data_IF_023163912279
#
_entry.id   IF_023163912279
#
_cell.length_a   1.000
_cell.length_b   1.000
_cell.length_c   1.000
_cell.angle_alpha   90.00
_cell.angle_beta   90.00
_cell.angle_gamma   90.00
#
_symmetry.space_group_name_H-M   'P 1'
#
loop_
_entity.id
_entity.type
_entity.pdbx_description
1 polymer ?
#
# COMPACT_ATOMS: atom_id res chain seq x y z
N UNK A 1 -8.82 -11.55 -18.34
CA UNK A 1 -8.41 -10.75 -18.11
C UNK A 1 -7.67 -10.76 -16.92
N UNK A 2 -8.12 -11.13 -15.84
CA UNK A 2 -7.13 -11.65 -14.78
C UNK A 2 -5.97 -12.65 -15.04
N UNK A 3 -5.81 -13.86 -15.80
CA UNK A 3 -5.08 -14.32 -15.60
C UNK A 3 -3.71 -13.62 -16.84
N UNK A 4 -3.85 -12.32 -17.45
CA UNK A 4 -3.16 -11.67 -18.36
C UNK A 4 -2.83 -10.71 -16.96
N UNK A 5 -3.20 -10.50 -15.80
CA UNK A 5 -2.67 -9.18 -14.68
C UNK A 5 -2.28 -10.12 -13.95
N UNK A 6 -1.83 -11.72 -13.62
CA UNK A 6 -1.60 -12.77 -13.09
C UNK A 6 -0.24 -12.56 -13.85
N UNK A 7 0.12 -13.03 -15.32
CA UNK A 7 1.32 -13.10 -15.61
C UNK A 7 1.99 -12.00 -15.75
N UNK A 8 1.45 -10.81 -15.76
CA UNK A 8 2.19 -9.21 -15.54
C UNK A 8 2.46 -9.38 -14.00
N UNK A 9 1.87 -9.79 -13.08
CA UNK A 9 2.83 -9.25 -12.07
C UNK A 9 3.74 -10.64 -11.55
N UNK A 10 3.36 -11.98 -12.30
CA UNK A 10 4.75 -12.50 -12.44
C UNK A 10 5.89 -12.33 -13.39
N UNK A 11 6.75 -11.56 -13.25
CA UNK A 11 7.70 -11.64 -13.67
C UNK A 11 8.28 -10.19 -14.51
N UNK A 12 7.12 -9.55 -14.36
CA UNK A 12 7.41 -8.24 -14.88
C UNK A 12 6.96 -7.06 -13.77
N UNK A 13 6.67 -6.91 -12.86
CA UNK A 13 6.76 -6.13 -11.54
C UNK A 13 7.79 -6.27 -10.79
N UNK A 14 8.49 -5.45 -10.46
CA UNK A 14 9.19 -5.32 -9.50
C UNK A 14 8.92 -4.95 -7.95
N UNK A 15 7.67 -3.64 -8.01
CA UNK A 15 6.85 -3.25 -7.12
C UNK A 15 5.73 -3.54 -7.38
N UNK A 16 4.59 -3.97 -6.66
CA UNK A 16 3.65 -4.23 -6.26
C UNK A 16 2.32 -3.99 -5.39
N UNK A 17 1.63 -2.84 -5.62
CA UNK A 17 1.04 -2.14 -4.70
C UNK A 17 -0.72 -2.76 -4.97
N UNK A 18 -1.26 -2.89 -4.25
CA UNK A 18 -2.83 -3.58 -4.23
C UNK A 18 -3.69 -3.33 -3.50
N UNK A 19 -4.74 -3.27 -2.88
CA UNK A 19 -5.64 -3.11 -1.25
C UNK A 19 -6.13 -4.59 -1.77
N UNK A 20 -6.96 -4.99 -0.50
CA UNK A 20 -7.54 -6.15 0.33
C UNK A 20 -8.45 -6.57 -1.06
N UNK A 21 -9.03 -5.94 -1.42
CA UNK A 21 -10.06 -5.77 -2.44
C UNK A 21 -9.78 -6.40 -3.77
N UNK A 22 -8.80 -5.75 -3.81
CA UNK A 22 -7.76 -6.21 -5.42
C UNK A 22 -6.97 -7.49 -5.42
N UNK A 23 -6.07 -8.22 -4.49
CA UNK A 23 -5.62 -8.63 -4.53
C UNK A 23 -6.71 -10.00 -3.91
N UNK A 24 -7.41 -10.04 -3.47
CA UNK A 24 -8.40 -11.23 -3.41
C UNK A 24 -9.13 -11.59 -4.28
N UNK A 25 -9.20 -10.18 -5.37
CA UNK A 25 -10.14 -10.52 -6.93
C UNK A 25 -8.80 -11.41 -7.58
N UNK A 26 -7.90 -10.55 -7.43
CA UNK A 26 -7.36 -10.97 -8.65
C UNK A 26 -6.93 -12.56 -8.56
N UNK A 27 -6.77 -12.95 -6.69
CA UNK A 27 -6.37 -14.48 -6.87
C UNK A 27 -7.47 -15.57 -6.46
N UNK A 28 -8.50 -14.78 -6.96
CA UNK A 28 -10.13 -15.01 -6.22
C UNK A 28 -9.85 -16.40 -5.27
N UNK A 29 -10.02 -15.14 -4.04
CA UNK A 29 -9.84 -15.93 -2.70
C UNK A 29 -10.97 -14.94 -2.25
N UNK A 30 -11.19 -15.29 -0.92
CA UNK A 30 -12.06 -14.08 0.27
C UNK A 30 -11.00 -14.09 1.64
N UNK A 31 -10.14 -14.72 1.27
CA UNK A 31 -9.22 -14.83 2.49
C UNK A 31 -7.84 -14.05 2.06
N UNK A 32 -7.58 -12.77 3.03
CA UNK A 32 -6.50 -12.11 2.48
C UNK A 32 -5.14 -12.42 2.68
N UNK A 33 -5.03 -13.62 3.81
CA UNK A 33 -3.93 -14.03 4.20
C UNK A 33 -3.79 -15.22 2.91
N UNK A 34 -4.57 -15.88 2.46
CA UNK A 34 -4.36 -16.42 1.16
C UNK A 34 -3.77 -15.74 -0.06
N UNK A 35 -4.72 -14.63 -0.57
CA UNK A 35 -3.99 -13.91 -1.76
C UNK A 35 -2.80 -13.08 -1.24
N UNK A 36 -2.37 -12.23 -0.42
CA UNK A 36 -1.49 -11.93 0.54
C UNK A 36 -0.24 -13.25 -0.62
N UNK A 37 -0.47 -14.22 0.45
CA UNK A 37 0.88 -15.17 0.42
C UNK A 37 0.82 -15.56 -1.52
N UNK A 38 -0.05 -15.67 -2.44
CA UNK A 38 -0.16 -15.58 -3.77
C UNK A 38 0.21 -14.72 -4.19
N UNK A 39 -0.12 -13.61 -3.69
CA UNK A 39 1.26 -12.48 -4.37
C UNK A 39 2.59 -12.12 -4.21
N UNK A 40 2.92 -12.56 -2.69
CA UNK A 40 4.38 -12.99 -2.28
C UNK A 40 4.96 -13.54 -3.52
N UNK A 41 4.28 -15.00 -3.54
CA UNK A 41 4.91 -16.02 -4.61
C UNK A 41 5.35 -15.74 -5.94
N UNK A 42 4.32 -14.43 -6.40
CA UNK A 42 4.00 -14.35 -8.05
C UNK A 42 5.00 -12.71 -7.73
N UNK A 43 4.75 -11.79 -7.23
CA UNK A 43 5.95 -10.75 -6.79
C UNK A 43 6.88 -10.72 -5.76
N UNK A 44 8.37 -10.04 -6.09
CA UNK A 44 8.95 -10.31 -5.14
C UNK A 44 9.21 -9.14 -3.86
N UNK A 45 8.29 -8.50 -4.40
CA UNK A 45 8.29 -7.19 -3.61
C UNK A 45 6.72 -6.63 -3.72
N UNK A 46 6.16 -6.95 -2.36
CA UNK A 46 4.32 -6.30 -2.32
C UNK A 46 4.02 -5.58 -1.42
N UNK A 47 3.38 -4.98 -1.56
CA UNK A 47 3.15 -3.57 -0.68
C UNK A 47 1.41 -3.26 -0.71
N UNK A 48 0.62 -4.19 0.48
CA UNK A 48 -0.54 -4.76 0.41
C UNK A 48 -1.51 -3.72 1.64
N UNK A 49 -2.39 -2.98 1.19
CA UNK A 49 -3.00 -2.08 1.92
C UNK A 49 -4.65 -2.88 2.35
N UNK A 50 -5.09 -2.14 3.84
CA UNK A 50 -6.40 -3.15 4.18
C UNK A 50 -7.04 -1.86 4.89
N UNK A 51 -7.12 -1.07 4.57
CA UNK A 51 -7.71 0.64 4.91
C UNK A 51 -7.43 0.43 6.49
N UNK A 52 -8.65 0.58 7.42
CA UNK A 52 -8.49 0.53 9.22
C UNK A 52 -7.66 -0.72 9.76
N UNK A 53 -7.33 -1.44 8.72
CA UNK A 53 -6.40 -2.57 9.24
C UNK A 53 -5.04 -2.87 9.03
N UNK A 54 -4.52 -0.85 8.25
CA UNK A 54 -3.28 -0.91 8.22
C UNK A 54 -2.51 -1.04 6.82
N UNK A 55 -1.72 -1.81 6.73
CA UNK A 55 -1.14 -2.29 5.42
C UNK A 55 0.33 -3.36 5.96
N UNK A 56 0.08 -4.52 4.83
CA UNK A 56 1.29 -5.37 4.60
C UNK A 56 2.39 -5.45 3.88
N UNK A 57 3.46 -5.44 3.63
CA UNK A 57 4.40 -4.91 3.14
C UNK A 57 5.52 -6.64 3.04
N UNK A 58 5.44 -6.79 1.93
CA UNK A 58 6.38 -8.09 1.69
C UNK A 58 7.64 -7.96 1.19
N UNK A 59 8.79 -8.06 1.03
CA UNK A 59 9.91 -8.34 0.62
C UNK A 59 10.78 -9.63 0.74
N UNK A 60 10.94 -10.49 -0.07
CA UNK A 60 11.41 -11.44 -0.20
C UNK A 60 10.54 -12.78 0.80
N UNK A 61 11.64 -13.00 2.12
CA UNK A 61 10.82 -13.71 2.99
C UNK A 61 10.57 -12.49 4.18
N UNK A 62 10.97 -11.52 3.51
CA UNK A 62 10.37 -9.88 5.13
C UNK A 62 9.45 -9.56 5.04
N UNK A 63 8.51 -9.74 6.09
CA UNK A 63 7.04 -9.26 6.18
C UNK A 63 7.01 -8.31 7.22
N UNK A 64 5.97 -7.14 7.12
CA UNK A 64 6.26 -5.94 7.67
C UNK A 64 4.74 -5.60 7.95
N UNK A 65 4.14 -6.22 9.02
CA UNK A 65 2.68 -5.71 9.04
C UNK A 65 2.49 -3.74 9.69
N UNK A 66 2.27 -2.80 9.24
CA UNK A 66 1.96 -1.60 9.47
C UNK A 66 0.36 -0.91 9.91
N UNK A 67 0.89 -0.11 11.20
CA UNK A 67 -0.37 -0.18 11.74
C UNK A 67 -1.23 1.38 10.85
N UNK A 68 -2.61 0.92 11.07
CA UNK A 68 -3.04 2.11 10.61
C UNK A 68 -2.51 3.47 11.39
N UNK A 69 -2.85 4.64 10.77
CA UNK A 69 -3.15 6.33 11.32
C UNK A 69 -4.71 6.56 11.31
N UNK A 70 -4.67 6.84 13.06
CA UNK A 70 -6.09 7.20 13.14
C UNK A 70 -6.49 8.54 12.46
N UNK A 71 -7.38 8.29 11.81
CA UNK A 71 -7.91 10.12 11.40
C UNK A 71 -9.37 9.70 11.22
N UNK A 72 -10.25 10.72 11.08
CA UNK A 72 -11.61 10.82 10.41
C UNK A 72 -11.39 11.17 9.17
N UNK A 73 -12.32 9.36 8.88
CA UNK A 73 -12.68 9.38 7.50
C UNK A 73 -13.78 10.32 6.55
N UNK A 74 -13.41 11.16 5.70
CA UNK A 74 -14.65 12.05 4.82
C UNK A 74 -14.42 11.58 3.80
N UNK A 75 -13.33 11.52 2.95
CA UNK A 75 -13.89 10.69 1.56
C UNK A 75 -12.27 9.86 0.99
N UNK A 76 -12.37 8.64 0.77
CA UNK A 76 -11.47 7.32 0.54
C UNK A 76 -10.80 7.51 -0.45
N UNK A 77 -10.92 8.52 -1.84
CA UNK A 77 -10.73 8.84 -3.50
C UNK A 77 -8.92 9.09 -3.22
N UNK A 78 -8.50 8.67 -3.91
CA UNK A 78 -6.54 9.10 -3.87
C UNK A 78 -6.29 8.68 -2.81
N UNK A 79 -6.63 7.40 -1.98
CA UNK A 79 -6.09 7.12 -0.32
C UNK A 79 -4.59 6.12 -0.73
N UNK A 80 -4.88 5.37 -1.70
CA UNK A 80 -3.98 4.31 -2.31
C UNK A 80 -2.86 4.68 -3.37
N UNK A 81 -2.98 6.10 -4.11
CA UNK A 81 -2.42 6.95 -4.34
C UNK A 81 -1.02 7.98 -3.41
N UNK A 82 -1.93 7.96 -2.63
CA UNK A 82 -1.27 8.62 -1.71
C UNK A 82 -0.63 8.38 -1.02
N UNK A 83 -0.82 6.34 -0.51
CA UNK A 83 -0.04 5.81 0.61
C UNK A 83 1.13 5.46 -0.34
N UNK A 84 1.07 5.18 -1.91
CA UNK A 84 2.21 4.69 -2.80
C UNK A 84 2.84 5.61 -2.87
N UNK A 85 2.48 7.27 -2.91
CA UNK A 85 3.67 8.37 -3.34
C UNK A 85 3.96 8.33 -1.73
N UNK A 86 3.06 8.08 -0.61
CA UNK A 86 4.13 8.57 0.41
C UNK A 86 5.59 7.57 0.90
N UNK A 87 4.92 6.01 0.78
CA UNK A 87 5.91 4.66 0.79
C UNK A 87 7.42 5.11 0.07
N UNK A 88 6.68 5.32 -1.71
CA UNK A 88 7.40 5.66 -2.73
C UNK A 88 8.44 6.96 -1.94
N UNK A 89 8.33 7.72 -1.73
CA UNK A 89 9.24 9.07 -1.06
C UNK A 89 10.18 8.32 0.02
N UNK A 90 9.76 8.01 1.09
CA UNK A 90 10.56 6.90 1.98
C UNK A 90 11.38 6.10 1.59
N UNK A 91 11.20 5.11 0.61
CA UNK A 91 11.88 4.14 0.05
C UNK A 91 13.25 4.87 -1.21
N UNK A 92 12.71 5.93 -1.70
CA UNK A 92 13.64 6.28 -2.58
C UNK A 92 14.64 7.43 -1.93
N UNK A 93 14.60 7.42 -0.61
CA UNK A 93 15.26 8.58 0.57
C UNK A 93 15.68 6.90 1.46
N UNK A 94 15.95 6.03 0.94
CA UNK A 94 16.89 5.04 1.67
C UNK A 94 16.43 4.98 3.14
N UNK A 95 14.76 4.71 3.72
CA UNK A 95 14.19 4.47 4.88
C UNK A 95 14.22 3.13 5.30
N UNK A 96 14.26 3.02 6.28
CA UNK A 96 13.72 1.12 6.09
C UNK A 96 12.27 0.78 5.83
N UNK A 97 11.76 -0.20 5.44
CA UNK A 97 10.54 -0.62 4.85
C UNK A 97 9.15 -0.51 5.90
N UNK A 98 9.63 -0.23 7.05
CA UNK A 98 8.69 0.04 8.09
C UNK A 98 8.44 1.19 8.33
N UNK A 99 9.42 2.33 8.32
CA UNK A 99 9.19 3.84 8.12
C UNK A 99 8.81 4.14 6.69
N UNK A 100 8.76 3.18 5.60
CA UNK A 100 8.11 3.41 4.17
C UNK A 100 6.97 3.47 4.46
N UNK A 101 6.30 1.95 4.72
CA UNK A 101 4.73 2.54 5.26
C UNK A 101 4.30 3.35 5.92
N UNK A 102 4.76 3.44 7.14
CA UNK A 102 4.23 4.28 7.81
C UNK A 102 4.08 5.84 7.32
N UNK A 103 5.07 5.83 6.30
CA UNK A 103 4.77 7.41 5.79
C UNK A 103 3.76 7.20 4.78
N UNK A 104 3.57 6.27 4.01
CA UNK A 104 2.11 6.01 3.06
C UNK A 104 0.82 6.42 4.37
N UNK A 105 0.91 5.64 4.95
CA UNK A 105 -0.41 5.49 6.06
C UNK A 105 -0.64 7.33 6.48
N UNK A 106 0.56 7.50 6.44
CA UNK A 106 0.47 8.70 6.97
C UNK A 106 0.23 10.04 5.72
N UNK A 107 0.50 9.66 4.86
CA UNK A 107 0.02 10.71 3.42
C UNK A 107 -1.67 9.82 3.48
N UNK A 108 -1.51 8.72 3.51
CA UNK A 108 -2.97 8.50 2.66
C UNK A 108 -3.67 8.71 4.36
N UNK A 109 -3.78 9.30 5.16
CA UNK A 109 -4.94 9.56 6.54
C UNK A 109 -5.07 11.23 6.33
N UNK A 110 -4.23 11.89 5.57
CA UNK A 110 -4.31 13.00 5.68
C UNK A 110 -5.06 13.23 4.14
N UNK A 111 -5.09 12.70 3.16
CA UNK A 111 -6.19 12.38 1.89
C UNK A 111 -7.85 12.27 2.36
N UNK A 112 -7.69 11.13 3.41
CA UNK A 112 -8.85 10.45 3.58
C UNK A 112 -9.42 11.81 4.66
N UNK A 113 -8.57 12.69 5.38
CA UNK A 113 -9.49 13.77 6.02
C UNK A 113 -10.45 14.43 6.19
N UNK A 114 -10.20 14.91 4.37
CA UNK A 114 -10.55 16.10 3.34
C UNK A 114 -11.20 15.49 2.28
N UNK A 115 -12.21 16.53 1.09
CA UNK A 115 -12.83 15.92 0.51
C UNK A 115 -11.67 16.20 -0.57
N UNK A 116 -11.53 15.30 -1.76
CA UNK A 116 -10.29 15.00 -3.09
C UNK A 116 -9.53 14.34 -2.70
N UNK A 117 -8.68 14.63 -3.92
CA UNK A 117 -7.22 13.35 -3.73
C UNK A 117 -5.75 14.37 -3.63
N UNK A 118 -6.51 15.52 -3.36
CA UNK A 118 -5.17 16.68 -3.28
C UNK A 118 -5.13 16.88 -1.71
N UNK A 119 -3.22 17.21 -1.28
CA UNK A 119 -3.35 17.15 0.31
C UNK A 119 -3.84 18.56 0.48
N UNK A 120 -4.01 18.88 1.45
CA UNK A 120 -4.80 20.53 1.95
C UNK A 120 -3.33 20.69 3.25
N UNK A 121 -2.58 19.98 3.38
CA UNK A 121 -1.01 20.15 4.45
C UNK A 121 0.14 19.93 3.36
N UNK A 122 0.92 20.57 3.84
CA UNK A 122 2.82 20.31 3.42
C UNK A 122 2.95 18.72 3.73
N UNK A 123 2.69 17.94 3.52
CA UNK A 123 3.15 16.72 3.35
C UNK A 123 4.82 16.43 3.63
N UNK A 124 5.52 17.23 3.11
CA UNK A 124 7.14 17.26 3.80
C UNK A 124 7.23 17.76 5.59
N UNK A 125 6.70 18.37 5.07
CA UNK A 125 7.07 18.62 6.63
C UNK A 125 6.15 17.68 8.23
N UNK A 126 5.54 16.80 7.45
CA UNK A 126 4.18 16.12 8.14
C UNK A 126 5.11 14.84 8.45
N UNK A 127 5.79 14.43 7.46
CA UNK A 127 6.73 13.40 6.75
C UNK A 127 8.06 13.22 7.39
N UNK A 128 8.81 14.29 7.85
CA UNK A 128 10.31 14.64 8.24
C UNK A 128 11.47 13.96 7.43
N UNK A 129 10.63 14.13 5.66
CA UNK A 129 11.69 13.93 5.16
C UNK A 129 12.82 14.91 4.71
#
# INVERSE_FOLDING_TARGET
HRDAFRELVHGHIDILFANEEEICSLYQTEDFTTAMNQAAADTHFAVLTRSGQGSVIIRGEERIDVAPVATQVIDTTGAGDAYAAGFLAGWTSGRTLAECGRLGSVAASEIISHYGARPLVNLQQDMEL
#
